data_IF_967780695581
#
_entry.id   IF_967780695581
#
_cell.length_a   1.000
_cell.length_b   1.000
_cell.length_c   1.000
_cell.angle_alpha   90.00
_cell.angle_beta   90.00
_cell.angle_gamma   90.00
#
_symmetry.space_group_name_H-M   'P 1'
#
loop_
_entity.id
_entity.type
_entity.pdbx_description
1 polymer ?
#
# COMPACT_ATOMS: atom_id res chain seq x y z
N UNK A 1 3.93 -24.81 -16.61
CA UNK A 1 2.43 -23.85 -16.85
C UNK A 1 1.98 -23.37 -15.50
N UNK A 2 2.21 -22.37 -14.97
CA UNK A 2 1.41 -21.42 -14.32
C UNK A 2 1.16 -20.35 -14.59
N UNK A 3 -0.18 -19.46 -14.74
CA UNK A 3 -1.14 -19.32 -15.37
C UNK A 3 -0.77 -17.39 -15.10
N UNK A 4 -0.74 -16.90 -16.51
CA UNK A 4 -1.32 -15.68 -16.47
C UNK A 4 -1.41 -15.15 -15.22
N UNK A 5 -1.68 -13.39 -15.45
CA UNK A 5 -2.36 -12.72 -14.54
C UNK A 5 -3.41 -12.26 -15.43
N UNK A 6 -4.36 -13.05 -15.72
CA UNK A 6 -5.51 -12.53 -16.32
C UNK A 6 -6.58 -12.25 -15.38
N UNK A 7 -7.74 -11.43 -15.85
CA UNK A 7 -8.69 -10.75 -15.21
C UNK A 7 -8.97 -9.54 -13.85
N UNK A 8 -9.43 -8.52 -14.42
CA UNK A 8 -10.33 -7.83 -14.84
C UNK A 8 -11.42 -8.90 -14.05
N UNK A 9 -10.98 -9.08 -12.95
CA UNK A 9 -12.57 -9.45 -11.79
C UNK A 9 -12.23 -8.83 -10.55
N UNK A 10 -12.76 -7.60 -10.76
CA UNK A 10 -13.01 -6.47 -9.16
C UNK A 10 -13.58 -5.57 -9.74
N UNK A 11 -13.89 -5.40 -11.18
CA UNK A 11 -15.45 -4.60 -11.59
C UNK A 11 -16.89 -5.43 -11.05
N UNK A 12 -17.77 -4.50 -10.20
CA UNK A 12 -18.44 -4.27 -10.16
C UNK A 12 -19.37 -5.95 -9.39
N UNK A 13 -19.15 -6.43 -8.47
CA UNK A 13 -20.03 -6.91 -7.09
C UNK A 13 -19.67 -6.35 -5.94
N UNK A 14 -20.63 -5.19 -5.65
CA UNK A 14 -21.50 -4.80 -4.79
C UNK A 14 -22.42 -4.01 -5.50
N UNK A 15 -23.56 -5.02 -5.79
CA UNK A 15 -24.63 -4.68 -6.09
C UNK A 15 -25.39 -4.34 -4.29
N UNK A 16 -26.19 -3.45 -3.93
CA UNK A 16 -26.86 -2.65 -3.37
C UNK A 16 -26.65 -3.52 -2.00
N UNK A 17 -26.39 -3.00 -0.71
CA UNK A 17 -26.64 -2.81 0.34
C UNK A 17 -27.45 -1.49 0.51
N UNK A 18 -29.11 -1.39 -0.06
CA UNK A 18 -30.00 -0.30 0.10
C UNK A 18 -30.01 -0.41 1.73
N UNK A 19 -30.00 0.63 2.34
CA UNK A 19 -30.36 0.73 3.90
C UNK A 19 -32.04 1.21 3.63
N UNK A 20 -32.75 0.48 4.48
CA UNK A 20 -33.70 1.07 4.27
C UNK A 20 -33.68 1.90 4.82
N UNK A 21 -34.17 3.52 4.69
CA UNK A 21 -34.30 4.71 5.24
C UNK A 21 -35.54 4.71 5.88
N UNK A 22 -36.29 4.42 6.46
CA UNK A 22 -37.36 5.03 6.36
C UNK A 22 -38.12 6.22 7.34
N UNK A 23 -38.33 6.61 5.74
CA UNK A 23 -38.82 8.05 5.69
C UNK A 23 -40.07 8.13 6.70
N UNK A 24 -39.78 8.17 7.69
CA UNK A 24 -40.90 9.05 8.52
C UNK A 24 -41.38 10.51 7.94
N UNK A 25 -42.46 10.33 7.65
CA UNK A 25 -43.15 11.73 7.56
C UNK A 25 -43.57 12.47 8.57
N UNK A 26 -42.80 13.80 8.85
CA UNK A 26 -43.40 15.09 9.79
C UNK A 26 -43.01 16.48 9.05
N UNK A 27 -44.02 16.95 8.97
CA UNK A 27 -44.15 18.07 7.82
C UNK A 27 -43.78 19.44 9.01
N UNK A 28 -42.72 19.92 9.62
CA UNK A 28 -43.05 21.17 10.54
C UNK A 28 -41.16 21.96 9.75
N UNK A 29 -41.89 22.53 9.32
CA UNK A 29 -41.38 24.30 9.22
C UNK A 29 -40.18 24.77 10.51
N UNK A 30 -39.20 25.08 9.80
CA UNK A 30 -37.81 25.18 10.57
C UNK A 30 -37.76 26.73 10.78
N UNK A 31 -38.04 27.56 12.25
CA UNK A 31 -37.83 28.81 12.60
C UNK A 31 -36.07 28.65 13.00
N UNK A 32 -35.59 29.44 12.70
CA UNK A 32 -34.05 29.77 13.02
C UNK A 32 -33.78 30.02 14.52
N UNK A 33 -33.26 28.79 14.84
CA UNK A 33 -32.85 28.60 16.65
C UNK A 33 -31.54 27.86 16.21
N UNK A 34 -30.45 28.31 16.65
CA UNK A 34 -28.75 27.91 16.89
C UNK A 34 -28.92 26.77 17.62
N UNK A 35 -28.95 25.51 17.36
CA UNK A 35 -29.29 24.47 17.50
C UNK A 35 -27.64 24.04 18.34
N UNK A 36 -27.63 24.02 19.84
CA UNK A 36 -26.60 23.22 19.82
C UNK A 36 -26.68 21.87 20.03
N UNK A 37 -26.47 21.12 18.79
CA UNK A 37 -26.11 19.62 19.25
C UNK A 37 -24.91 19.28 19.63
N UNK A 38 -24.93 18.11 20.90
CA UNK A 38 -23.37 18.09 21.52
C UNK A 38 -23.30 16.98 20.29
N UNK A 39 -21.87 17.32 20.11
CA UNK A 39 -20.61 16.78 18.66
C UNK A 39 -20.97 15.06 19.66
N UNK A 40 -21.61 14.36 19.45
CA UNK A 40 -21.62 12.62 19.88
C UNK A 40 -20.35 12.68 19.69
N UNK A 41 -19.99 11.64 20.73
CA UNK A 41 -18.02 11.02 20.16
C UNK A 41 -18.23 9.90 19.49
N UNK A 42 -17.37 10.29 18.27
CA UNK A 42 -17.58 9.02 16.95
C UNK A 42 -17.65 7.73 17.77
N UNK A 43 -18.15 6.79 17.19
CA UNK A 43 -18.13 5.83 17.94
C UNK A 43 -16.46 5.12 17.63
N UNK A 44 -15.33 5.12 18.76
CA UNK A 44 -14.49 4.03 18.57
C UNK A 44 -14.67 2.43 18.15
N UNK A 45 -14.44 2.40 17.02
CA UNK A 45 -14.38 1.27 16.33
C UNK A 45 -12.90 0.64 16.65
N UNK A 46 -12.39 0.50 17.75
CA UNK A 46 -11.57 -0.03 18.54
C UNK A 46 -10.99 -1.29 18.15
N UNK A 47 -11.35 -2.40 17.70
CA UNK A 47 -11.08 -3.95 17.23
C UNK A 47 -10.74 -4.12 15.68
N UNK A 48 -10.42 -3.54 14.88
CA UNK A 48 -10.44 -3.54 13.62
C UNK A 48 -9.01 -4.03 13.69
N UNK A 49 -8.54 -5.20 12.72
CA UNK A 49 -7.38 -5.72 12.94
C UNK A 49 -6.48 -4.89 12.18
N UNK A 50 -5.09 -4.40 12.89
CA UNK A 50 -4.18 -3.89 12.41
C UNK A 50 -3.22 -3.65 11.44
N UNK A 51 -3.68 -3.18 10.05
CA UNK A 51 -3.07 -3.44 9.14
C UNK A 51 -1.55 -3.40 9.10
N UNK A 52 -0.78 -3.98 8.65
CA UNK A 52 0.83 -3.72 8.49
C UNK A 52 0.99 -2.68 7.43
N UNK A 53 1.91 -1.34 7.68
CA UNK A 53 1.93 -0.04 7.31
C UNK A 53 3.47 0.08 7.32
N UNK A 54 3.95 0.64 5.83
CA UNK A 54 5.37 1.51 6.39
C UNK A 54 5.20 3.00 7.42
N UNK A 55 6.01 2.64 8.15
CA UNK A 55 6.69 4.01 8.72
C UNK A 55 7.40 4.98 7.88
N UNK A 56 6.73 6.78 8.76
CA UNK A 56 7.32 7.76 7.41
C UNK A 56 8.51 7.59 7.02
N UNK A 57 9.39 7.06 7.84
CA UNK A 57 10.82 7.04 8.06
C UNK A 57 11.20 6.11 7.02
N UNK A 58 10.70 5.00 6.98
CA UNK A 58 10.50 4.06 6.33
C UNK A 58 10.16 4.02 4.54
N UNK A 59 8.99 5.09 4.57
CA UNK A 59 8.88 5.49 3.20
C UNK A 59 9.52 6.27 2.75
N UNK A 60 10.47 7.43 3.95
CA UNK A 60 11.09 8.44 3.29
C UNK A 60 12.42 7.26 2.45
N UNK A 61 12.92 6.51 3.17
CA UNK A 61 14.24 6.12 2.38
C UNK A 61 13.85 5.11 1.24
N UNK A 62 12.69 4.66 1.16
CA UNK A 62 12.62 3.56 -0.43
C UNK A 62 11.90 5.03 -1.03
N UNK A 63 11.28 6.29 -0.92
CA UNK A 63 11.05 7.34 -2.09
C UNK A 63 12.46 8.00 -2.39
N UNK A 64 13.94 7.98 -1.60
CA UNK A 64 14.90 8.28 -1.60
C UNK A 64 15.16 7.52 -2.79
N UNK A 65 14.98 6.30 -2.64
CA UNK A 65 16.06 5.59 -3.81
C UNK A 65 15.02 5.55 -4.92
N UNK A 66 13.69 5.58 -4.79
CA UNK A 66 12.96 5.62 -6.10
C UNK A 66 13.57 7.20 -6.89
N UNK A 67 13.30 8.19 -6.26
CA UNK A 67 13.71 9.51 -7.11
C UNK A 67 14.91 9.48 -7.66
N UNK A 68 15.98 8.80 -7.31
CA UNK A 68 17.13 8.83 -7.95
C UNK A 68 17.11 7.80 -9.06
N UNK A 69 16.24 6.37 -9.12
CA UNK A 69 16.17 5.64 -10.01
C UNK A 69 14.94 6.06 -11.54
N UNK A 70 14.34 7.30 -10.78
CA UNK A 70 13.42 8.15 -11.61
C UNK A 70 14.03 8.84 -12.79
N UNK A 71 15.15 9.82 -11.55
CA UNK A 71 15.78 10.59 -12.36
C UNK A 71 17.01 9.86 -13.28
N UNK A 72 17.25 8.84 -13.20
CA UNK A 72 17.78 7.91 -14.33
C UNK A 72 17.27 7.31 -15.15
N UNK A 73 16.03 7.41 -15.17
CA UNK A 73 15.03 6.86 -16.17
C UNK A 73 14.47 5.65 -15.52
N UNK A 74 14.90 4.76 -15.46
CA UNK A 74 14.87 3.62 -14.91
C UNK A 74 13.10 3.31 -14.49
N UNK A 75 12.87 3.85 -13.70
CA UNK A 75 11.40 3.59 -12.89
C UNK A 75 10.28 4.76 -13.04
N UNK A 76 9.57 4.37 -13.00
CA UNK A 76 8.35 5.30 -13.84
C UNK A 76 7.19 5.30 -12.62
N UNK A 77 6.91 4.87 -12.23
CA UNK A 77 5.17 4.28 -11.40
C UNK A 77 6.00 3.62 -10.03
N UNK A 78 4.46 3.60 -9.37
CA UNK A 78 5.12 2.88 -7.99
C UNK A 78 3.45 2.63 -7.30
N UNK A 79 3.33 1.28 -6.27
CA UNK A 79 2.01 0.94 -6.03
C UNK A 79 2.54 0.81 -4.37
N UNK A 80 1.59 1.35 -3.67
CA UNK A 80 1.73 0.70 -2.01
C UNK A 80 0.21 -0.05 -1.79
N UNK A 81 0.31 -1.18 -1.38
CA UNK A 81 -0.61 -1.58 -0.68
C UNK A 81 -0.49 -2.11 0.92
N UNK A 82 -1.34 -2.15 1.25
CA UNK A 82 -1.10 -2.24 2.96
C UNK A 82 -2.14 -3.21 3.08
N UNK A 83 -1.57 -4.52 3.39
CA UNK A 83 -2.73 -5.56 3.89
C UNK A 83 -2.29 -5.77 5.46
N UNK A 84 -3.31 -7.18 5.76
CA UNK A 84 -2.90 -7.58 7.38
C UNK A 84 -1.51 -7.92 7.45
N UNK A 85 -1.07 -8.84 6.72
CA UNK A 85 0.05 -9.55 7.32
C UNK A 85 1.45 -8.48 6.49
N UNK A 86 1.59 -8.48 5.78
CA UNK A 86 2.66 -7.36 5.13
C UNK A 86 1.75 -6.24 4.42
N UNK A 87 2.81 -5.06 4.36
CA UNK A 87 3.24 -3.90 3.43
C UNK A 87 3.60 -3.97 2.28
N UNK A 88 3.12 -3.94 0.95
CA UNK A 88 4.62 -3.82 -0.29
C UNK A 88 4.48 -2.61 -0.64
N UNK A 89 5.86 -2.49 -1.51
CA UNK A 89 5.48 -1.06 -2.33
C UNK A 89 6.50 -1.79 -3.51
N UNK A 90 5.57 -1.65 -4.72
CA UNK A 90 5.69 -2.12 -6.10
C UNK A 90 6.20 -1.00 -7.09
N UNK A 91 6.99 -1.14 -7.80
CA UNK A 91 8.16 -0.79 -8.51
C UNK A 91 7.50 -1.39 -10.17
N UNK A 92 7.22 0.08 -11.04
CA UNK A 92 6.97 -0.48 -12.69
C UNK A 92 7.64 0.38 -13.39
N UNK A 93 8.16 -0.14 -14.47
CA UNK A 93 8.34 0.93 -15.33
C UNK A 93 7.50 1.24 -16.51
N UNK A 94 6.01 0.32 -16.15
CA UNK A 94 5.29 1.28 -16.78
C UNK A 94 3.94 0.46 -16.43
N UNK A 95 2.76 1.30 -16.07
CA UNK A 95 1.52 1.53 -15.37
C UNK A 95 0.60 -0.06 -15.48
N UNK A 96 0.84 -0.58 -16.40
CA UNK A 96 0.00 -1.78 -17.42
C UNK A 96 0.91 -3.20 -17.19
N UNK A 97 2.44 -3.14 -16.70
CA UNK A 97 3.56 -4.20 -16.50
C UNK A 97 3.45 -4.79 -15.63
N UNK A 98 3.78 -6.05 -15.05
CA UNK A 98 4.40 -6.67 -14.03
C UNK A 98 5.43 -5.34 -13.50
N UNK A 99 5.46 -5.89 -12.06
CA UNK A 99 6.38 -4.87 -11.01
C UNK A 99 7.44 -5.21 -11.62
N UNK A 100 8.74 -4.79 -11.66
CA UNK A 100 9.92 -5.07 -11.64
C UNK A 100 10.68 -5.55 -10.62
N UNK A 101 10.06 -4.81 -9.14
CA UNK A 101 10.61 -4.67 -7.90
C UNK A 101 9.29 -4.75 -7.07
N UNK A 102 9.21 -5.66 -5.88
CA UNK A 102 8.46 -5.35 -4.38
C UNK A 102 9.34 -5.41 -3.34
N UNK A 103 9.25 -4.37 -2.95
CA UNK A 103 10.10 -4.23 -1.48
C UNK A 103 8.31 -4.52 -0.19
N UNK A 104 8.81 -5.82 0.41
CA UNK A 104 7.72 -6.36 1.68
C UNK A 104 8.39 -6.15 2.99
N UNK A 105 7.23 -5.65 3.49
CA UNK A 105 7.43 -5.37 4.65
C UNK A 105 6.52 -6.79 5.73
N UNK A 106 7.28 -7.31 6.32
CA UNK A 106 6.52 -8.51 6.81
C UNK A 106 6.67 -9.03 8.12
N UNK A 107 6.09 -8.54 9.45
CA UNK A 107 6.64 -8.32 10.52
C UNK A 107 6.38 -9.83 11.69
N UNK A 108 5.76 -10.78 11.15
CA UNK A 108 5.66 -12.25 11.36
C UNK A 108 6.91 -13.22 10.97
N UNK A 109 7.82 -12.28 9.90
CA UNK A 109 8.96 -12.93 9.93
C UNK A 109 10.69 -12.43 10.33
N UNK A 110 9.85 -11.06 11.26
CA UNK A 110 10.90 -10.34 11.48
C UNK A 110 12.20 -11.27 12.66
N UNK A 111 11.46 -11.75 13.90
CA UNK A 111 12.05 -12.48 14.07
C UNK A 111 13.19 -14.18 13.98
N UNK A 112 12.65 -13.90 12.64
CA UNK A 112 13.57 -15.52 12.01
C UNK A 112 14.18 -14.87 10.89
N UNK A 113 13.56 -14.55 9.66
CA UNK A 113 14.25 -14.59 8.74
C UNK A 113 14.49 -12.92 8.13
N UNK A 114 14.17 -12.21 8.93
CA UNK A 114 14.01 -10.57 8.40
C UNK A 114 12.80 -10.06 7.82
N UNK A 115 12.50 -8.88 8.55
CA UNK A 115 11.11 -8.20 8.43
C UNK A 115 10.85 -7.68 6.85
N UNK A 116 12.44 -7.32 6.07
CA UNK A 116 12.03 -6.94 4.50
C UNK A 116 12.54 -8.18 3.71
N UNK A 117 11.79 -8.06 2.70
CA UNK A 117 12.59 -8.34 1.34
C UNK A 117 12.47 -7.91 0.54
N UNK A 118 12.93 -7.87 -0.89
CA UNK A 118 12.61 -7.42 -2.68
C UNK A 118 12.61 -8.95 -3.17
N UNK A 119 11.32 -8.59 -3.58
CA UNK A 119 10.97 -10.08 -4.95
C UNK A 119 11.55 -8.54 -6.53
N UNK A 120 11.80 -9.82 -6.77
CA UNK A 120 12.14 -9.35 -8.65
C UNK A 120 10.93 -9.94 -9.27
N UNK A 121 10.55 -9.90 -10.58
CA UNK A 121 9.55 -9.51 -11.14
C UNK A 121 8.94 -10.97 -11.91
N UNK A 122 9.86 -12.21 -11.55
CA UNK A 122 9.47 -13.72 -11.71
C UNK A 122 8.73 -13.91 -9.84
N UNK A 123 9.52 -13.11 -9.04
CA UNK A 123 8.69 -13.14 -7.85
C UNK A 123 9.96 -13.86 -6.82
N UNK A 124 11.05 -14.20 -7.48
CA UNK A 124 12.48 -14.37 -6.77
C UNK A 124 12.89 -13.54 -5.76
N UNK A 125 13.64 -13.99 -4.86
CA UNK A 125 13.78 -13.08 -3.77
C UNK A 125 15.32 -12.64 -4.31
N UNK A 126 15.59 -11.52 -4.18
CA UNK A 126 16.25 -10.77 -4.51
C UNK A 126 17.42 -10.41 -3.61
N UNK A 127 16.84 -10.15 -2.38
CA UNK A 127 17.70 -10.18 -0.97
C UNK A 127 16.47 -9.90 -0.03
N UNK A 128 16.94 -10.17 1.29
CA UNK A 128 16.07 -10.33 2.34
C UNK A 128 17.33 -9.73 3.66
N UNK A 129 16.41 -9.07 4.62
CA UNK A 129 17.04 -8.53 6.14
C UNK A 129 16.44 -8.41 6.90
N UNK A 130 16.73 -8.06 7.98
CA UNK A 130 16.28 -7.55 9.88
C UNK A 130 16.64 -5.95 9.50
N UNK A 131 16.73 -5.14 8.52
CA UNK A 131 16.88 -3.70 8.12
C UNK A 131 16.78 -3.27 6.55
N UNK A 132 15.73 -2.37 6.72
CA UNK A 132 15.26 -1.74 5.11
C UNK A 132 16.83 -1.30 4.34
N UNK A 133 17.20 -0.51 5.17
CA UNK A 133 18.74 0.27 4.60
C UNK A 133 19.68 -0.84 3.84
N UNK A 134 20.32 -1.94 4.51
CA UNK A 134 21.01 -2.71 3.92
C UNK A 134 20.42 -3.68 2.64
N UNK A 135 18.51 -4.04 2.68
CA UNK A 135 18.18 -4.50 1.76
C UNK A 135 18.19 -3.31 0.26
N UNK A 136 17.86 -2.31 0.91
CA UNK A 136 17.99 -1.27 -0.29
C UNK A 136 18.95 -0.83 -1.32
N UNK A 137 20.54 -1.26 -0.48
CA UNK A 137 21.83 -1.13 -0.79
C UNK A 137 21.89 -2.13 -2.37
N UNK A 138 21.69 -2.74 -2.84
CA UNK A 138 20.95 -3.49 -3.95
C UNK A 138 20.79 -2.48 -5.59
N UNK A 139 19.71 -1.32 -5.37
CA UNK A 139 19.49 -0.80 -6.08
C UNK A 139 20.45 0.41 -6.38
N UNK A 140 21.19 0.94 -5.19
CA UNK A 140 22.49 1.80 -5.33
C UNK A 140 23.44 1.52 -5.78
N UNK A 141 23.74 -0.22 -5.96
CA UNK A 141 24.84 -1.05 -6.77
C UNK A 141 24.03 -1.11 -7.90
N UNK A 142 23.15 -1.34 -8.27
CA UNK A 142 22.42 -1.09 -9.40
C UNK A 142 22.90 0.42 -10.32
N UNK A 143 22.45 1.25 -9.44
CA UNK A 143 22.62 2.71 -9.99
C UNK A 143 24.46 3.17 -10.70
N UNK A 144 25.19 2.58 -9.38
CA UNK A 144 26.60 2.74 -9.76
C UNK A 144 26.90 1.92 -11.24
N UNK A 145 26.45 0.89 -11.43
CA UNK A 145 26.53 -0.23 -13.16
C UNK A 145 26.35 0.61 -13.71
N UNK A 146 25.12 1.42 -14.06
CA UNK A 146 24.82 1.65 -15.24
C UNK A 146 24.87 3.40 -15.40
N UNK A 147 25.57 4.05 -14.41
CA UNK A 147 26.56 5.43 -14.57
C UNK A 147 27.92 5.23 -15.42
N UNK A 148 28.35 4.03 -15.10
CA UNK A 148 29.81 3.80 -16.19
C UNK A 148 29.53 3.61 -17.64
#
# INVERSE_FOLDING_TARGET
MIKAYDLERLKTKAIEAVVPCQAHKSPAKWPLMINHNPIAPFPSTSNAPKAVLFTRMELTLILNVYGRMVAAGYWRDYGIHSGRDRAVFSIFRRASEMPLYRIIKSPAHAKRQGAWLILGMDGQILKRGQALEPVLKLFERQLLKLAD
#
